data_IF_045703863196
#
_entry.id   IF_045703863196
#
_cell.length_a   1.000
_cell.length_b   1.000
_cell.length_c   1.000
_cell.angle_alpha   90.00
_cell.angle_beta   90.00
_cell.angle_gamma   90.00
#
_symmetry.space_group_name_H-M   'P 1'
#
loop_
_entity.id
_entity.type
_entity.pdbx_description
1 polymer ?
#
# COMPACT_ATOMS: atom_id res chain seq x y z
N UNK A 1 8.43 -16.11 -13.81
CA UNK A 1 7.81 -14.86 -12.19
C UNK A 1 6.62 -15.95 -12.52
N UNK A 2 5.70 -16.10 -11.27
CA UNK A 2 4.61 -16.29 -10.56
C UNK A 2 3.92 -14.87 -11.09
N UNK A 3 2.42 -14.74 -10.98
CA UNK A 3 2.18 -13.50 -10.05
C UNK A 3 2.20 -13.30 -8.98
N UNK A 4 2.56 -14.31 -8.24
CA UNK A 4 2.57 -13.81 -7.25
C UNK A 4 4.01 -13.38 -6.67
N UNK A 5 4.92 -13.23 -7.25
CA UNK A 5 6.06 -13.24 -7.39
C UNK A 5 6.15 -11.59 -7.54
N UNK A 6 5.55 -11.61 -8.90
CA UNK A 6 5.41 -10.06 -9.42
C UNK A 6 4.93 -9.25 -8.41
N UNK A 7 4.22 -9.59 -7.96
CA UNK A 7 2.94 -8.65 -7.40
C UNK A 7 4.04 -8.28 -5.50
N UNK A 8 4.64 -9.69 -4.98
CA UNK A 8 5.18 -9.30 -3.63
C UNK A 8 6.17 -8.28 -4.13
N UNK A 9 7.49 -8.55 -5.87
CA UNK A 9 8.43 -7.66 -5.80
C UNK A 9 7.91 -6.08 -5.70
N UNK A 10 6.19 -5.95 -6.43
CA UNK A 10 6.07 -4.63 -6.89
C UNK A 10 5.96 -3.92 -5.19
N UNK A 11 5.32 -4.76 -4.70
CA UNK A 11 4.98 -4.22 -3.10
C UNK A 11 5.97 -3.68 -2.39
N UNK A 12 6.78 -4.48 -2.01
CA UNK A 12 8.20 -4.60 -1.60
C UNK A 12 8.98 -2.96 -2.17
N UNK A 13 9.08 -3.20 -3.52
CA UNK A 13 10.33 -2.06 -4.07
C UNK A 13 9.36 -1.09 -4.27
N UNK A 14 8.34 -1.22 -4.61
CA UNK A 14 7.94 0.53 -5.26
C UNK A 14 6.58 1.08 -3.92
N UNK A 15 5.64 0.06 -4.39
CA UNK A 15 4.17 0.44 -3.57
C UNK A 15 4.04 1.23 -2.19
N UNK A 16 4.90 -0.04 -1.03
CA UNK A 16 4.87 0.54 0.38
C UNK A 16 5.86 1.50 0.48
N UNK A 17 6.65 1.20 -0.05
CA UNK A 17 8.04 2.14 -0.03
C UNK A 17 7.22 3.90 -0.43
N UNK A 18 6.53 3.45 -1.28
CA UNK A 18 5.67 4.84 -1.51
C UNK A 18 5.04 5.45 -0.34
N UNK A 19 4.28 4.20 -0.17
CA UNK A 19 2.97 4.87 1.20
C UNK A 19 3.48 5.23 2.20
N UNK A 20 4.37 4.60 2.55
CA UNK A 20 5.46 4.91 3.78
C UNK A 20 6.02 6.05 3.82
N UNK A 21 6.77 6.71 2.65
CA UNK A 21 6.72 8.29 2.86
C UNK A 21 5.70 8.76 2.67
N UNK A 22 4.57 8.58 1.96
CA UNK A 22 3.70 9.56 2.51
C UNK A 22 2.65 9.70 3.78
N UNK A 23 3.25 8.62 4.53
CA UNK A 23 2.72 8.49 5.98
C UNK A 23 3.26 9.06 6.88
N UNK A 24 4.82 9.05 6.85
CA UNK A 24 6.05 10.27 7.07
C UNK A 24 5.62 11.55 7.14
N UNK A 25 5.61 11.53 5.99
CA UNK A 25 4.95 13.06 5.42
C UNK A 25 3.97 13.68 6.35
N UNK A 26 2.43 12.70 6.25
CA UNK A 26 1.53 13.25 6.80
C UNK A 26 1.83 13.10 8.09
N UNK A 27 2.54 12.47 8.64
CA UNK A 27 2.71 12.09 10.34
C UNK A 27 3.31 13.67 10.32
N UNK A 28 4.59 13.93 10.50
CA UNK A 28 4.60 15.58 10.49
C UNK A 28 3.89 16.43 10.16
N UNK A 29 2.78 16.45 9.80
CA UNK A 29 1.91 17.71 9.85
C UNK A 29 0.86 17.19 10.63
N UNK A 30 0.65 16.06 10.85
CA UNK A 30 -0.27 15.65 12.00
C UNK A 30 0.29 15.86 13.43
N UNK A 31 1.95 16.02 14.01
CA UNK A 31 1.83 16.15 15.03
C UNK A 31 2.50 17.44 14.74
N UNK A 32 2.38 18.57 13.72
CA UNK A 32 2.40 19.74 13.65
C UNK A 32 1.23 20.76 14.50
N UNK A 33 1.46 21.60 15.43
CA UNK A 33 0.71 22.21 16.24
C UNK A 33 -1.03 22.69 15.93
N UNK A 34 -1.02 22.29 14.24
CA UNK A 34 -2.36 23.22 13.73
C UNK A 34 -2.65 22.07 12.73
N UNK A 35 -2.32 20.49 13.10
CA UNK A 35 -3.16 19.24 12.10
C UNK A 35 -4.72 19.74 12.44
N UNK A 36 -5.32 19.29 11.11
CA UNK A 36 -6.87 19.61 11.16
C UNK A 36 -7.44 17.68 11.23
N UNK A 37 -8.72 17.66 11.68
CA UNK A 37 -9.00 16.28 11.48
C UNK A 37 -9.21 15.61 9.78
N UNK A 38 -8.83 16.75 8.98
CA UNK A 38 -8.95 16.03 7.60
C UNK A 38 -7.56 15.48 7.56
N UNK A 39 -6.30 16.05 7.89
CA UNK A 39 -5.01 15.87 7.92
C UNK A 39 -4.80 14.17 8.59
N UNK A 40 -6.07 13.99 9.18
CA UNK A 40 -5.44 12.76 9.94
C UNK A 40 -6.39 11.64 9.48
N UNK A 41 -7.16 12.02 9.28
CA UNK A 41 -8.38 11.25 8.59
C UNK A 41 -7.86 10.73 7.44
N UNK A 42 -7.02 11.91 6.47
CA UNK A 42 -6.12 11.20 5.74
C UNK A 42 -4.48 10.62 5.90
N UNK A 43 -4.16 10.42 7.07
CA UNK A 43 -2.91 9.89 7.53
C UNK A 43 -3.59 8.46 7.87
N UNK A 44 -5.13 8.26 8.51
CA UNK A 44 -5.28 7.00 8.68
C UNK A 44 -5.81 6.52 7.18
N UNK A 45 -6.15 7.20 6.17
CA UNK A 45 -6.41 6.48 5.14
C UNK A 45 -5.27 5.70 4.50
N UNK A 46 -4.29 6.63 4.47
CA UNK A 46 -2.81 5.63 3.93
C UNK A 46 -2.26 4.73 5.06
N UNK A 47 -2.52 4.54 6.03
CA UNK A 47 -2.32 3.47 6.89
C UNK A 47 -3.12 2.34 6.99
N UNK A 48 -4.40 2.74 6.56
CA UNK A 48 -5.03 1.21 5.79
C UNK A 48 -5.23 0.97 5.20
N UNK A 49 -4.81 1.42 3.61
CA UNK A 49 -4.05 0.90 2.91
C UNK A 49 -2.75 0.03 2.95
N UNK A 50 -1.64 0.78 3.70
CA UNK A 50 -0.49 -0.16 3.98
C UNK A 50 -1.02 -1.21 4.90
N UNK A 51 -1.75 -1.38 5.35
CA UNK A 51 -2.14 -2.55 6.45
C UNK A 51 -2.94 -3.36 5.40
N UNK A 52 -3.65 -2.78 4.68
CA UNK A 52 -4.17 -4.32 3.43
C UNK A 52 -2.63 -4.31 2.78
N UNK A 53 -1.58 -4.07 1.73
CA UNK A 53 -0.93 -4.57 1.17
C UNK A 53 0.25 -5.33 2.27
N UNK A 54 0.50 -5.02 3.74
CA UNK A 54 1.29 -5.62 4.58
C UNK A 54 0.50 -7.04 4.51
N UNK A 55 -1.01 -7.24 4.47
CA UNK A 55 -1.51 -8.53 5.12
C UNK A 55 -1.79 -9.18 3.86
N UNK A 56 -1.72 -8.41 2.69
CA UNK A 56 -1.30 -9.37 1.24
C UNK A 56 0.12 -10.11 1.07
N UNK A 57 0.96 -9.20 1.61
CA UNK A 57 2.14 -9.96 1.94
C UNK A 57 2.45 -11.25 3.02
N UNK A 58 1.81 -10.97 4.20
CA UNK A 58 1.38 -11.96 4.30
C UNK A 58 0.81 -13.27 4.25
N UNK A 59 -0.05 -12.93 3.22
CA UNK A 59 -0.43 -14.14 2.75
C UNK A 59 0.02 -14.75 1.82
N UNK A 60 1.22 -14.15 0.85
CA UNK A 60 1.67 -14.43 0.22
C UNK A 60 3.03 -15.26 0.67
N UNK A 61 3.26 -14.56 2.12
CA UNK A 61 4.34 -15.54 2.55
C UNK A 61 4.02 -16.39 2.82
N UNK A 62 2.85 -16.68 3.74
CA UNK A 62 1.53 -17.91 4.26
C UNK A 62 1.41 -19.30 2.66
N UNK A 63 1.34 -18.82 1.54
CA UNK A 63 1.32 -19.59 0.71
C UNK A 63 -0.13 -19.65 0.45
N UNK A 64 -1.03 -18.57 0.93
CA UNK A 64 -2.78 -18.72 1.06
C UNK A 64 -2.86 -17.53 -0.01
N UNK A 65 -2.33 -16.77 -0.78
CA UNK A 65 -2.69 -15.67 -1.88
C UNK A 65 -2.49 -17.21 -3.15
N UNK A 66 -3.90 -16.88 -4.21
CA UNK A 66 -4.13 -17.46 -5.19
C UNK A 66 -3.38 -16.63 -6.24
N UNK A 67 -2.65 -17.47 -7.85
CA UNK A 67 -2.41 -16.55 -8.88
C UNK A 67 -3.35 -15.59 -9.38
N UNK A 68 -4.85 -16.05 -9.12
CA UNK A 68 -6.08 -15.21 -9.75
C UNK A 68 -6.29 -14.17 -8.76
N UNK A 69 -5.97 -14.55 -7.56
CA UNK A 69 -6.03 -12.98 -6.40
C UNK A 69 -4.89 -12.15 -6.64
N UNK A 70 -3.49 -12.79 -7.20
CA UNK A 70 -2.81 -11.78 -7.71
C UNK A 70 -2.55 -10.87 -8.67
N UNK A 71 -3.38 -11.44 -9.97
CA UNK A 71 -3.97 -10.94 -11.17
C UNK A 71 -4.70 -9.70 -10.27
N UNK A 72 -5.72 -9.88 -10.10
CA UNK A 72 -6.66 -8.83 -9.82
C UNK A 72 -6.07 -7.43 -8.66
N UNK A 73 -5.37 -8.05 -8.13
CA UNK A 73 -4.18 -7.09 -7.16
C UNK A 73 -3.57 -6.25 -8.20
N UNK A 74 -2.65 -6.76 -8.83
CA UNK A 74 -2.01 -6.27 -10.11
C UNK A 74 -2.39 -5.38 -10.74
N UNK A 75 -3.52 -6.03 -11.62
CA UNK A 75 -4.77 -4.81 -12.54
C UNK A 75 -5.11 -3.96 -11.52
N UNK A 76 -5.50 -3.85 -10.24
CA UNK A 76 -5.71 -2.76 -10.02
C UNK A 76 -4.56 -1.83 -8.67
N UNK A 77 -3.48 -2.41 -8.91
CA UNK A 77 -2.12 -1.48 -8.89
C UNK A 77 -1.88 -0.58 -9.78
N UNK A 78 -1.88 -1.22 -11.17
CA UNK A 78 -1.59 -0.42 -12.54
C UNK A 78 -2.62 0.25 -12.64
N UNK A 79 -4.00 0.13 -12.57
CA UNK A 79 -5.04 1.39 -12.97
C UNK A 79 -4.95 2.61 -11.76
N UNK A 80 -4.88 2.02 -10.42
CA UNK A 80 -4.08 3.36 -10.03
C UNK A 80 -3.00 4.06 -9.81
N UNK A 81 -2.04 3.51 -10.66
CA UNK A 81 -0.92 4.57 -10.99
C UNK A 81 -0.69 5.13 -12.49
N UNK A 82 -1.97 4.42 -12.90
CA UNK A 82 -2.26 5.11 -14.68
C UNK A 82 -2.83 6.38 -14.37
N UNK A 83 -2.93 6.94 -13.57
CA UNK A 83 -3.72 8.19 -13.34
C UNK A 83 -2.31 9.00 -12.80
N UNK A 84 -1.34 9.02 -14.14
CA UNK A 84 -0.65 9.72 -14.13
C UNK A 84 -0.40 11.44 -15.28
#
# INVERSE_FOLDING_TARGET
MSKITELEKLLKEDVIPEIDENIDELMDIVDGKKSTKEDKDELKYMEDIKLYFDEVLLDIESNNLKDEDAVEILEVLEEMRIDK
#
